data_IF_951120054057
#
_entry.id   IF_951120054057
#
_cell.length_a   1.000
_cell.length_b   1.000
_cell.length_c   1.000
_cell.angle_alpha   90.00
_cell.angle_beta   90.00
_cell.angle_gamma   90.00
#
_symmetry.space_group_name_H-M   'P 1'
#
loop_
_entity.id
_entity.type
_entity.pdbx_description
1 polymer ?
#
# COMPACT_ATOMS: atom_id res chain seq x y z
N UNK A 1 19.39 35.90 28.13
CA UNK A 1 20.14 35.51 26.80
C UNK A 1 20.04 33.94 27.74
N UNK A 2 20.00 33.10 26.97
CA UNK A 2 19.88 33.07 24.98
C UNK A 2 18.27 31.86 24.82
N UNK A 3 17.72 32.54 23.87
CA UNK A 3 16.58 31.33 23.07
C UNK A 3 17.36 30.68 23.10
N UNK A 4 16.70 29.67 23.42
CA UNK A 4 16.77 28.33 22.64
C UNK A 4 16.06 28.33 21.60
N UNK A 5 17.43 27.72 20.56
CA UNK A 5 17.05 27.79 19.10
C UNK A 5 16.25 26.67 18.66
N UNK A 6 15.03 26.97 18.06
CA UNK A 6 14.31 25.44 17.54
C UNK A 6 15.13 24.77 16.41
N UNK A 7 14.83 23.48 17.44
CA UNK A 7 15.75 22.31 16.63
C UNK A 7 14.62 22.23 15.74
N UNK A 8 15.00 22.15 14.28
CA UNK A 8 14.12 21.59 13.50
C UNK A 8 14.39 19.88 13.63
N UNK A 9 13.16 19.04 14.31
CA UNK A 9 13.07 17.96 14.63
C UNK A 9 12.71 16.89 13.60
N UNK A 10 14.24 16.33 13.54
CA UNK A 10 13.99 15.28 13.15
C UNK A 10 12.72 14.06 12.84
N UNK A 11 12.42 15.16 11.18
CA UNK A 11 11.48 14.04 10.60
C UNK A 11 11.37 12.97 10.58
N UNK A 12 10.85 11.69 11.13
CA UNK A 12 10.95 10.18 11.13
C UNK A 12 11.13 10.02 9.52
N UNK A 13 12.10 9.22 9.13
CA UNK A 13 12.35 8.80 7.74
C UNK A 13 12.09 7.14 7.75
N UNK A 14 11.61 6.55 8.92
CA UNK A 14 11.01 5.60 8.17
C UNK A 14 9.50 5.13 8.07
N UNK A 15 9.88 4.27 6.86
CA UNK A 15 8.63 3.91 6.05
C UNK A 15 8.22 2.85 6.00
N UNK A 16 7.27 2.45 7.02
CA UNK A 16 6.95 0.61 7.20
C UNK A 16 5.86 0.49 6.13
N UNK A 17 5.98 -0.45 5.69
CA UNK A 17 4.68 -1.47 5.13
C UNK A 17 3.79 -1.92 6.02
N UNK A 18 2.94 -1.68 6.00
CA UNK A 18 1.98 -2.04 7.17
C UNK A 18 0.61 -2.82 6.37
N UNK A 19 1.01 -4.03 6.48
CA UNK A 19 -0.41 -5.20 5.81
C UNK A 19 -1.36 -4.91 6.45
N UNK A 20 -1.28 -4.39 7.22
CA UNK A 20 -2.82 -4.68 8.29
C UNK A 20 -3.16 -2.70 8.23
N UNK A 21 -2.95 -2.19 7.30
CA UNK A 21 -3.20 -0.81 6.62
C UNK A 21 -3.85 -0.72 5.83
N UNK A 22 -5.17 0.01 5.69
CA UNK A 22 -6.35 0.46 4.94
C UNK A 22 -6.24 1.75 4.25
N UNK A 23 -4.77 2.81 4.31
CA UNK A 23 -4.80 3.63 4.22
C UNK A 23 -2.97 4.02 4.05
N UNK A 24 -2.57 4.94 3.83
CA UNK A 24 -1.22 5.40 4.10
C UNK A 24 -1.20 6.14 5.27
N UNK A 25 0.04 6.79 6.08
CA UNK A 25 0.12 7.70 7.64
C UNK A 25 1.56 7.82 7.37
N UNK A 26 1.76 9.75 7.55
CA UNK A 26 3.11 10.37 8.17
C UNK A 26 2.68 11.03 9.19
N UNK A 27 3.69 10.83 9.80
CA UNK A 27 3.94 11.53 10.96
C UNK A 27 4.10 13.16 10.95
N UNK A 28 5.00 13.59 9.65
CA UNK A 28 5.52 14.98 9.87
C UNK A 28 4.82 15.58 8.36
N UNK A 29 4.61 16.66 8.44
CA UNK A 29 3.76 17.53 7.35
C UNK A 29 4.58 18.11 6.09
N UNK A 30 5.60 17.85 6.48
CA UNK A 30 7.04 17.93 5.32
C UNK A 30 7.22 17.15 4.52
N UNK A 31 6.22 16.30 4.43
CA UNK A 31 6.48 14.87 3.67
C UNK A 31 5.40 15.34 2.58
N UNK A 32 4.29 16.34 2.89
CA UNK A 32 3.60 16.48 2.06
C UNK A 32 3.56 17.52 0.90
N UNK A 33 3.14 17.13 -0.47
CA UNK A 33 3.56 17.59 -1.67
C UNK A 33 2.19 18.37 -1.90
N UNK A 34 1.20 17.82 -1.62
CA UNK A 34 -0.21 18.29 -1.63
C UNK A 34 -1.05 18.23 -0.06
N UNK A 35 -1.52 18.96 0.52
CA UNK A 35 -2.20 19.16 1.57
C UNK A 35 -3.40 19.93 2.08
N UNK A 36 -4.24 19.34 2.33
CA UNK A 36 -5.65 19.72 2.62
C UNK A 36 -6.33 19.10 4.35
N UNK A 37 -5.96 20.30 4.87
CA UNK A 37 -6.76 20.28 6.45
C UNK A 37 -7.90 19.82 6.41
N UNK A 38 -7.96 18.63 7.04
CA UNK A 38 -9.15 17.64 7.42
C UNK A 38 -8.85 17.35 8.58
N UNK A 39 -9.49 17.47 10.09
CA UNK A 39 -9.72 16.66 10.87
C UNK A 39 -10.22 15.98 11.56
N UNK A 40 -10.08 14.38 11.30
CA UNK A 40 -10.40 13.53 11.25
C UNK A 40 -9.48 12.41 12.46
N UNK A 41 -10.56 11.49 12.94
CA UNK A 41 -9.84 10.21 13.27
C UNK A 41 -9.26 8.64 12.57
N UNK A 42 -8.33 8.52 13.31
CA UNK A 42 -8.24 6.75 12.63
C UNK A 42 -9.09 5.78 13.43
N UNK A 43 -9.36 4.72 13.03
CA UNK A 43 -10.18 3.71 13.06
C UNK A 43 -9.61 3.12 14.93
N UNK A 44 -8.40 3.58 15.08
CA UNK A 44 -7.79 3.58 16.64
C UNK A 44 -7.98 4.57 17.24
N UNK A 45 -8.76 5.87 16.64
CA UNK A 45 -8.67 6.75 17.74
C UNK A 45 -7.59 7.91 17.83
N UNK A 46 -6.63 7.84 16.67
CA UNK A 46 -5.88 8.70 17.10
C UNK A 46 -6.10 10.24 15.52
N UNK A 47 -5.71 11.16 16.41
CA UNK A 47 -6.34 12.80 15.01
C UNK A 47 -5.29 12.82 14.06
N UNK A 48 -6.26 12.80 13.03
CA UNK A 48 -5.79 13.12 11.60
C UNK A 48 -6.06 14.48 11.17
N UNK A 49 -5.01 15.77 11.09
CA UNK A 49 -5.51 16.47 11.13
C UNK A 49 -5.07 17.04 9.65
N UNK A 50 -5.06 15.94 8.55
CA UNK A 50 -5.21 16.67 6.90
C UNK A 50 -4.87 15.13 6.30
N UNK A 51 -4.96 15.33 4.72
CA UNK A 51 -4.87 14.41 4.32
C UNK A 51 -4.52 14.94 2.70
N UNK A 52 -3.48 14.37 2.24
CA UNK A 52 -2.70 14.96 1.13
C UNK A 52 -2.02 14.03 0.44
N UNK A 53 -0.67 14.22 -0.98
CA UNK A 53 0.09 13.53 -1.81
C UNK A 53 1.05 13.32 -0.97
N UNK A 54 2.17 12.30 -0.98
CA UNK A 54 3.48 12.34 -0.56
C UNK A 54 4.56 12.10 -1.94
N UNK A 55 5.44 11.83 -2.13
CA UNK A 55 6.13 11.84 -3.24
C UNK A 55 8.04 11.26 -2.80
N UNK A 56 7.76 9.60 -2.70
CA UNK A 56 8.85 9.16 -2.37
C UNK A 56 9.89 8.70 -3.56
N UNK A 57 11.33 9.19 -2.96
CA UNK A 57 12.28 8.96 -3.68
C UNK A 57 12.47 7.54 -2.90
N UNK A 58 12.84 6.46 -3.85
CA UNK A 58 13.27 5.12 -3.40
C UNK A 58 14.51 4.56 -4.18
N UNK A 59 15.20 3.65 -3.76
CA UNK A 59 15.83 2.70 -4.41
C UNK A 59 14.86 1.26 -5.16
N UNK A 60 15.46 0.99 -6.18
CA UNK A 60 14.63 -0.53 -6.46
C UNK A 60 15.83 -1.16 -7.01
N UNK A 61 16.89 -1.12 -6.90
CA UNK A 61 18.12 -2.20 -7.09
C UNK A 61 19.51 -1.82 -6.07
N UNK A 62 20.21 -2.70 -5.93
CA UNK A 62 21.33 -2.61 -4.90
C UNK A 62 22.38 -1.87 -5.93
N UNK A 63 22.54 -1.45 -7.40
CA UNK A 63 23.15 -0.76 -7.96
C UNK A 63 22.53 0.81 -7.23
N UNK A 64 21.69 1.07 -6.89
CA UNK A 64 21.67 2.30 -6.58
C UNK A 64 20.63 3.20 -7.55
N UNK A 65 19.78 2.29 -8.72
CA UNK A 65 18.76 3.17 -9.26
C UNK A 65 17.39 3.42 -8.47
N UNK A 66 17.20 4.95 -8.77
CA UNK A 66 16.07 5.28 -8.28
C UNK A 66 15.29 5.31 -9.01
N UNK A 67 13.99 5.31 -8.11
CA UNK A 67 12.27 5.99 -9.23
C UNK A 67 11.52 6.41 -7.57
N UNK A 68 10.56 7.31 -8.45
CA UNK A 68 9.31 8.30 -7.19
C UNK A 68 8.12 7.44 -7.51
N UNK A 69 8.11 7.18 -5.70
CA UNK A 69 6.57 6.72 -5.65
C UNK A 69 5.88 7.80 -5.27
N UNK A 70 4.21 7.91 -6.00
CA UNK A 70 3.24 9.18 -5.39
C UNK A 70 2.49 8.11 -4.55
N UNK A 71 2.15 8.25 -3.19
CA UNK A 71 1.79 8.15 -2.31
C UNK A 71 0.36 9.18 -2.33
N UNK A 72 -1.17 8.76 -2.31
CA UNK A 72 -2.52 9.73 -2.33
C UNK A 72 -3.31 9.41 -1.19
N UNK A 73 -3.67 10.22 -0.86
CA UNK A 73 -4.62 9.84 0.33
C UNK A 73 -4.27 9.80 1.64
N UNK A 74 -2.70 10.23 1.70
CA UNK A 74 -1.93 10.17 3.27
C UNK A 74 -2.30 11.07 4.04
N UNK A 75 -2.60 9.87 5.46
CA UNK A 75 -3.14 10.87 6.32
C UNK A 75 -2.26 11.47 7.37
N UNK A 76 -2.32 12.66 7.77
CA UNK A 76 -1.54 13.38 8.64
C UNK A 76 -1.85 12.91 10.39
N UNK A 77 -0.64 12.14 10.62
CA UNK A 77 -0.76 12.15 12.06
C UNK A 77 0.20 12.17 12.87
N UNK A 78 0.71 13.58 13.58
CA UNK A 78 1.82 13.49 14.37
C UNK A 78 2.28 13.04 15.29
N UNK A 79 1.13 11.82 15.70
CA UNK A 79 1.64 11.17 17.10
C UNK A 79 1.98 9.63 16.53
N UNK A 80 1.83 9.43 15.21
CA UNK A 80 2.56 7.97 14.92
C UNK A 80 4.35 8.26 14.87
N UNK A 81 4.61 6.54 15.52
CA UNK A 81 6.31 7.01 15.92
C UNK A 81 7.14 6.66 14.20
N UNK A 82 6.17 6.21 13.45
CA UNK A 82 7.02 5.90 11.95
C UNK A 82 5.94 6.32 10.82
N UNK A 83 5.79 6.39 9.70
CA UNK A 83 5.41 6.60 8.43
C UNK A 83 4.89 5.37 8.04
N UNK A 84 3.61 5.15 7.20
CA UNK A 84 3.24 3.90 7.27
C UNK A 84 3.04 3.75 5.57
N UNK A 85 3.28 2.99 4.76
CA UNK A 85 2.83 2.74 3.29
C UNK A 85 1.49 1.35 3.61
N UNK A 86 0.39 1.68 3.68
CA UNK A 86 -0.48 0.80 3.82
C UNK A 86 -0.87 -0.08 2.34
N UNK A 87 -1.52 -1.05 2.03
CA UNK A 87 -2.46 -2.27 1.10
C UNK A 87 -2.36 -1.20 -0.34
N UNK A 88 -3.32 0.31 0.05
CA UNK A 88 -3.73 1.21 -1.56
C UNK A 88 -2.27 0.98 -2.46
N UNK A 89 -0.83 0.83 -1.56
CA UNK A 89 0.03 1.13 -2.47
C UNK A 89 0.19 -0.51 -3.45
N UNK A 90 -0.45 -1.46 -3.48
CA UNK A 90 -0.13 -2.40 -4.27
C UNK A 90 -1.01 -2.49 -5.16
N UNK A 91 -2.36 -1.83 -5.03
CA UNK A 91 -3.56 -1.68 -6.05
C UNK A 91 -2.99 -0.47 -6.80
N UNK A 92 -1.82 0.50 -6.54
CA UNK A 92 -2.07 1.28 -7.39
C UNK A 92 -0.41 0.87 -7.80
N UNK A 93 0.34 0.59 -7.47
CA UNK A 93 1.83 -0.25 -8.41
C UNK A 93 2.18 -1.47 -8.82
N UNK A 94 1.06 -2.26 -7.90
CA UNK A 94 1.51 -4.10 -8.46
C UNK A 94 1.95 -5.25 -7.19
N UNK A 95 2.58 -5.50 -7.20
CA UNK A 95 2.57 -6.80 -6.44
C UNK A 95 3.52 -6.40 -4.78
N UNK A 96 3.97 -7.28 -4.30
CA UNK A 96 4.74 -7.81 -3.22
C UNK A 96 5.61 -8.74 -3.49
N UNK A 97 6.84 -8.98 -3.15
CA UNK A 97 7.48 -10.04 -3.13
C UNK A 97 8.27 -9.80 -1.76
N UNK A 98 8.61 -11.37 -0.82
CA UNK A 98 8.94 -10.92 0.38
C UNK A 98 10.21 -12.67 -0.25
N UNK A 99 11.32 -12.47 1.00
CA UNK A 99 12.38 -13.52 0.64
C UNK A 99 13.10 -13.77 -0.05
N UNK A 100 14.24 -14.51 -0.13
CA UNK A 100 14.96 -15.34 -0.85
C UNK A 100 15.75 -14.50 -1.86
N UNK A 101 15.92 -12.65 -1.46
CA UNK A 101 16.68 -11.93 -1.88
C UNK A 101 17.73 -11.52 -0.94
N UNK A 102 18.39 -11.96 0.38
CA UNK A 102 19.46 -12.10 0.78
C UNK A 102 19.61 -11.72 2.10
N UNK A 103 20.32 -11.18 3.31
CA UNK A 103 20.12 -10.65 4.53
C UNK A 103 20.05 -9.35 4.71
N UNK A 104 20.16 -8.39 3.48
CA UNK A 104 19.86 -6.21 3.18
C UNK A 104 18.51 -6.61 2.41
N UNK A 105 17.72 -7.43 1.94
CA UNK A 105 16.76 -7.16 1.32
C UNK A 105 15.62 -8.10 1.17
N UNK A 106 14.48 -7.42 2.28
CA UNK A 106 13.67 -7.84 2.96
C UNK A 106 12.61 -8.48 1.95
N UNK A 107 12.44 -7.54 1.03
CA UNK A 107 11.27 -7.95 -0.54
C UNK A 107 11.31 -6.11 -1.37
N UNK A 108 10.47 -6.64 -1.85
CA UNK A 108 10.54 -5.60 -2.77
C UNK A 108 8.76 -5.16 -3.29
N UNK A 109 8.41 -4.10 -3.91
CA UNK A 109 7.33 -3.71 -4.68
C UNK A 109 7.81 -3.67 -5.76
N UNK A 110 7.15 -4.81 -6.78
CA UNK A 110 7.12 -4.61 -8.17
C UNK A 110 5.94 -4.25 -8.67
N UNK A 111 5.99 -3.90 -10.31
CA UNK A 111 4.63 -3.47 -11.36
C UNK A 111 4.15 -5.13 -11.54
N UNK A 112 3.02 -4.31 -12.25
CA UNK A 112 2.47 -5.85 -13.02
C UNK A 112 3.52 -7.16 -13.53
N UNK A 113 4.40 -5.87 -14.09
CA UNK A 113 5.25 -6.86 -15.15
C UNK A 113 6.62 -7.60 -14.42
N UNK A 114 6.64 -7.06 -12.92
CA UNK A 114 7.71 -7.86 -12.18
C UNK A 114 8.95 -7.12 -12.03
N UNK A 115 8.74 -5.82 -12.89
CA UNK A 115 9.94 -4.90 -12.31
C UNK A 115 10.09 -4.10 -11.33
N UNK A 116 10.95 -4.14 -10.63
CA UNK A 116 11.35 -3.54 -9.16
C UNK A 116 11.22 -1.99 -8.93
N UNK A 117 9.78 -1.39 -8.26
CA UNK A 117 9.92 -0.04 -8.19
C UNK A 117 10.34 0.46 -7.12
N UNK A 118 10.41 -0.56 -6.02
CA UNK A 118 11.09 0.14 -4.33
C UNK A 118 11.65 -1.31 -3.89
N UNK A 119 12.58 -1.30 -3.15
CA UNK A 119 13.39 -2.28 -2.23
C UNK A 119 12.88 -2.07 -0.54
N UNK A 120 12.92 -2.76 -0.23
CA UNK A 120 12.62 -3.47 1.00
C UNK A 120 13.77 -3.85 2.21
N UNK A 121 14.25 -2.92 2.33
CA UNK A 121 15.11 -3.13 4.00
C UNK A 121 14.66 -4.01 5.23
N UNK A 122 15.41 -5.09 5.31
CA UNK A 122 14.64 -6.10 6.51
C UNK A 122 15.60 -5.47 7.97
N UNK A 123 15.70 -4.40 7.98
CA UNK A 123 16.19 -4.27 9.70
C UNK A 123 14.93 -4.90 10.22
N UNK A 124 15.42 -5.89 11.30
CA UNK A 124 14.05 -6.69 11.62
C UNK A 124 13.63 -5.72 13.30
N UNK A 125 12.08 -5.62 12.93
CA UNK A 125 11.28 -6.69 12.68
C UNK A 125 10.12 -6.45 11.10
N UNK A 126 10.36 -5.34 10.64
CA UNK A 126 9.81 -4.35 10.12
C UNK A 126 10.09 -4.33 8.42
N UNK A 127 9.28 -4.55 7.12
CA UNK A 127 9.41 -4.07 6.19
C UNK A 127 9.45 -2.36 5.91
N UNK A 128 10.68 -2.26 5.90
CA UNK A 128 10.99 -0.45 5.34
C UNK A 128 11.23 -0.48 4.12
N UNK A 129 10.71 0.75 3.44
CA UNK A 129 11.22 1.21 2.24
C UNK A 129 12.92 1.77 2.12
N UNK A 130 13.29 1.43 0.78
CA UNK A 130 14.51 2.03 1.33
C UNK A 130 14.92 3.27 0.43
N UNK A 131 14.65 4.61 1.18
CA UNK A 131 14.44 5.82 0.45
C UNK A 131 15.72 6.33 -0.11
N UNK A 132 15.77 6.83 -1.01
CA UNK A 132 17.35 7.59 -1.59
C UNK A 132 18.53 8.31 -0.65
N UNK A 133 17.97 8.85 0.36
CA UNK A 133 17.98 9.92 1.41
C UNK A 133 18.60 9.19 2.47
N UNK A 134 18.20 8.04 2.58
CA UNK A 134 18.23 7.38 3.95
C UNK A 134 19.72 6.38 4.23
N UNK A 135 20.59 6.81 5.16
CA UNK A 135 21.40 6.51 5.64
C UNK A 135 21.30 5.43 6.38
N UNK A 136 21.57 4.17 5.57
CA UNK A 136 21.47 3.04 6.31
C UNK A 136 21.69 3.20 7.99
N UNK A 137 20.53 2.45 8.59
CA UNK A 137 20.89 2.45 10.39
C UNK A 137 20.24 3.63 11.20
N UNK A 138 19.16 4.58 10.13
CA UNK A 138 18.74 5.52 11.18
C UNK A 138 17.55 5.38 11.24
N UNK A 139 17.49 4.18 11.63
CA UNK A 139 15.35 3.55 12.27
C UNK A 139 15.50 4.26 13.35
N UNK A 140 14.05 4.96 13.96
CA UNK A 140 14.11 5.48 15.11
C UNK A 140 13.43 3.96 15.85
N UNK A 141 12.97 2.89 15.23
CA UNK A 141 12.65 1.67 15.90
C UNK A 141 13.66 0.51 16.55
N UNK A 142 13.17 0.35 17.25
CA UNK A 142 13.92 -0.55 18.57
C UNK A 142 13.98 -2.06 17.55
N UNK A 143 15.42 -2.21 17.12
CA UNK A 143 15.73 -3.72 16.58
C UNK A 143 14.97 -5.27 17.62
N UNK A 144 14.83 -5.24 18.60
CA UNK A 144 14.61 -5.93 19.81
C UNK A 144 13.05 -5.90 19.79
N UNK A 145 12.46 -5.03 19.63
CA UNK A 145 11.22 -4.31 19.51
C UNK A 145 10.04 -5.47 18.95
N UNK A 146 9.04 -5.62 19.62
CA UNK A 146 7.98 -5.84 19.25
C UNK A 146 6.66 -5.68 18.78
N UNK A 147 6.78 -5.04 17.14
CA UNK A 147 5.76 -4.27 16.91
C UNK A 147 4.29 -4.58 16.20
N UNK A 148 3.49 -4.19 16.78
CA UNK A 148 2.16 -4.31 15.75
C UNK A 148 1.57 -2.69 15.53
N UNK A 149 2.11 -1.89 14.13
CA UNK A 149 1.84 -1.10 13.82
C UNK A 149 1.18 -1.32 12.38
N UNK A 150 -0.26 -0.29 12.61
CA UNK A 150 -1.02 0.30 11.22
C UNK A 150 -1.80 0.95 11.11
N UNK A 151 -2.20 1.74 9.97
CA UNK A 151 -3.28 2.71 10.13
C UNK A 151 -4.32 2.91 9.80
N UNK A 152 -5.44 2.86 10.04
CA UNK A 152 -6.69 2.45 9.23
C UNK A 152 -7.67 3.53 9.11
N UNK A 153 -8.56 3.52 8.23
CA UNK A 153 -9.07 4.79 8.32
C UNK A 153 -11.10 4.24 7.75
N UNK A 154 -11.93 5.43 8.55
CA UNK A 154 -12.97 4.55 8.70
C UNK A 154 -13.70 4.79 7.26
N UNK A 155 -14.52 3.88 6.45
CA UNK A 155 -14.98 3.97 5.57
C UNK A 155 -16.04 5.59 4.99
N UNK A 156 -16.64 6.20 6.19
CA UNK A 156 -17.01 7.39 6.39
C UNK A 156 -16.49 8.29 6.22
N UNK A 157 -15.04 8.55 6.68
CA UNK A 157 -14.35 9.31 6.64
C UNK A 157 -13.84 9.35 5.40
N UNK A 158 -13.16 8.35 3.88
CA UNK A 158 -12.43 8.32 2.95
C UNK A 158 -13.85 8.94 2.30
N UNK A 159 -14.84 9.01 2.63
CA UNK A 159 -16.35 9.29 1.68
C UNK A 159 -16.22 10.78 2.37
N UNK A 160 -16.05 10.92 3.60
CA UNK A 160 -16.34 12.52 3.22
C UNK A 160 -15.24 13.52 3.20
N UNK A 161 -14.18 13.10 2.91
CA UNK A 161 -12.91 13.13 2.15
C UNK A 161 -13.07 13.53 0.65
N UNK A 162 -13.26 12.44 0.30
CA UNK A 162 -13.71 12.23 -1.66
C UNK A 162 -14.79 13.38 -1.65
N UNK A 163 -15.93 13.52 -0.87
CA UNK A 163 -17.03 14.59 -1.07
C UNK A 163 -15.97 15.88 -1.27
N UNK A 164 -15.52 16.38 -0.08
CA UNK A 164 -14.86 17.70 -0.09
C UNK A 164 -14.19 17.71 -0.99
N UNK A 165 -13.27 16.92 -1.62
CA UNK A 165 -12.25 17.45 -2.72
C UNK A 165 -12.71 16.93 -4.08
N UNK A 166 -13.66 16.85 -3.90
CA UNK A 166 -14.62 16.55 -5.58
C UNK A 166 -14.34 15.33 -6.25
N UNK A 167 -13.67 14.65 -5.88
CA UNK A 167 -13.51 13.40 -6.24
C UNK A 167 -14.32 12.81 -6.46
N UNK A 168 -15.82 12.98 -6.62
CA UNK A 168 -16.75 12.22 -6.94
C UNK A 168 -17.16 11.30 -7.96
N UNK A 169 -15.94 10.57 -8.13
CA UNK A 169 -16.34 8.93 -8.49
C UNK A 169 -17.28 8.14 -7.79
N UNK A 170 -18.46 7.45 -7.67
CA UNK A 170 -19.30 6.61 -6.99
C UNK A 170 -18.29 6.11 -6.01
N UNK A 171 -18.19 6.20 -4.90
CA UNK A 171 -18.00 5.22 -3.68
C UNK A 171 -18.29 4.07 -4.13
N UNK A 172 -18.18 3.13 -4.63
CA UNK A 172 -18.40 2.17 -4.64
C UNK A 172 -18.57 1.85 -3.07
N UNK A 173 -19.96 1.55 -2.59
CA UNK A 173 -19.85 1.00 -1.56
C UNK A 173 -20.21 -0.42 -2.20
N UNK A 174 -18.99 -1.49 -1.93
CA UNK A 174 -19.27 -2.72 -1.83
C UNK A 174 -20.23 -2.85 -0.67
N UNK A 175 -21.08 -2.66 -1.12
CA UNK A 175 -22.30 -3.37 -0.55
C UNK A 175 -22.46 -4.65 -2.01
N UNK A 176 -21.53 -5.60 -2.03
CA UNK A 176 -21.72 -6.79 -2.65
C UNK A 176 -23.08 -6.85 -2.69
N UNK A 177 -23.76 -6.48 -3.98
CA UNK A 177 -25.09 -7.71 -4.85
C UNK A 177 -24.72 -8.29 -5.16
N UNK A 178 -23.78 -9.40 -4.49
CA UNK A 178 -23.39 -10.84 -4.48
C UNK A 178 -24.24 -11.31 -6.10
N UNK A 179 -23.17 -11.24 -6.89
CA UNK A 179 -23.09 -12.48 -7.89
C UNK A 179 -22.44 -13.21 -6.73
N UNK A 180 -22.84 -14.43 -6.10
CA UNK A 180 -22.25 -15.39 -5.33
C UNK A 180 -20.71 -15.72 -5.86
N UNK A 181 -19.73 -15.39 -5.62
CA UNK A 181 -18.72 -16.00 -5.87
C UNK A 181 -18.14 -16.55 -4.96
N UNK A 182 -18.58 -17.99 -4.58
CA UNK A 182 -17.90 -19.21 -4.04
C UNK A 182 -16.95 -18.77 -3.75
N UNK A 183 -16.49 -18.36 -2.15
CA UNK A 183 -15.14 -18.66 -1.99
C UNK A 183 -14.62 -20.11 -1.24
N UNK A 184 -15.78 -21.27 -1.10
CA UNK A 184 -15.65 -22.60 -0.69
C UNK A 184 -14.99 -23.31 -1.58
N UNK A 185 -14.99 -22.83 -3.13
CA UNK A 185 -14.12 -23.38 -3.68
C UNK A 185 -12.56 -23.61 -3.42
N UNK A 186 -12.17 -25.04 -3.80
CA UNK A 186 -10.60 -24.85 -3.84
C UNK A 186 -9.89 -23.79 -5.06
N UNK A 187 -9.16 -23.17 -4.94
CA UNK A 187 -7.73 -22.37 -5.92
C UNK A 187 -7.98 -23.70 -6.80
N UNK A 188 -8.70 -22.96 -8.25
CA UNK A 188 -7.86 -23.98 -9.48
C UNK A 188 -6.59 -23.52 -9.75
N UNK A 189 -6.18 -24.22 -10.75
CA UNK A 189 -4.46 -23.96 -11.69
C UNK A 189 -4.51 -22.65 -11.91
N UNK A 190 -5.66 -22.39 -12.63
CA UNK A 190 -5.59 -20.95 -13.37
C UNK A 190 -5.31 -19.76 -12.38
N UNK A 191 -6.33 -19.91 -11.00
CA UNK A 191 -6.33 -19.10 -10.19
C UNK A 191 -4.85 -18.75 -9.28
N UNK A 192 -4.19 -20.67 -8.80
CA UNK A 192 -2.69 -20.58 -8.79
C UNK A 192 -1.89 -19.94 -9.02
N UNK A 193 -2.20 -19.93 -10.70
CA UNK A 193 -1.18 -19.54 -11.63
C UNK A 193 -1.02 -17.61 -11.51
N UNK A 194 -2.56 -17.07 -11.15
CA UNK A 194 -2.72 -15.87 -11.06
C UNK A 194 -2.09 -15.07 -9.61
N UNK A 195 -2.31 -15.73 -8.71
CA UNK A 195 -2.01 -15.59 -7.28
C UNK A 195 -0.30 -15.71 -7.31
N UNK A 196 0.39 -16.91 -8.24
CA UNK A 196 1.52 -16.63 -8.14
C UNK A 196 1.77 -15.46 -9.09
N UNK A 197 1.39 -15.40 -10.30
CA UNK A 197 2.46 -14.26 -10.94
C UNK A 197 1.62 -12.58 -9.98
N UNK A 198 0.69 -12.17 -9.91
CA UNK A 198 0.71 -11.16 -9.29
C UNK A 198 1.08 -10.96 -7.59
N UNK A 199 0.91 -11.80 -7.36
CA UNK A 199 1.01 -12.06 -5.64
C UNK A 199 2.18 -12.76 -5.07
N UNK A 200 2.83 -14.02 -5.86
CA UNK A 200 4.08 -14.69 -5.21
C UNK A 200 3.15 -15.82 -4.77
N UNK A 201 1.87 -16.31 -4.54
CA UNK A 201 1.43 -16.88 -3.89
C UNK A 201 -0.05 -16.68 -3.10
N UNK A 202 -0.89 -17.59 -2.47
CA UNK A 202 -1.89 -17.49 -1.69
C UNK A 202 -1.43 -17.06 -0.14
N UNK A 203 -0.40 -17.48 0.09
CA UNK A 203 0.27 -16.92 1.50
C UNK A 203 0.39 -15.50 1.32
N UNK A 204 1.13 -14.87 0.37
CA UNK A 204 1.88 -13.65 0.44
C UNK A 204 0.49 -12.89 0.23
N UNK A 205 -0.35 -12.98 -0.85
CA UNK A 205 -1.71 -12.62 -0.93
C UNK A 205 -2.80 -12.33 0.63
N UNK A 206 -2.82 -13.61 0.83
CA UNK A 206 -3.32 -13.14 2.61
C UNK A 206 -2.86 -12.25 3.43
N UNK A 207 -1.19 -12.54 3.30
CA UNK A 207 -0.51 -11.87 4.57
C UNK A 207 -0.89 -10.30 3.85
N UNK A 208 -0.79 -9.92 2.59
CA UNK A 208 -0.60 -8.16 2.09
C UNK A 208 -2.19 -7.95 2.77
N UNK A 209 -3.37 -8.23 2.99
CA UNK A 209 -4.68 -8.36 3.39
C UNK A 209 -4.90 -8.74 5.25
N UNK A 210 -3.84 -8.84 5.66
CA UNK A 210 -3.92 -9.18 7.20
C UNK A 210 -4.52 -10.37 7.44
N UNK A 211 -5.09 -11.06 6.96
CA UNK A 211 -5.34 -12.41 7.02
C UNK A 211 -4.52 -13.65 6.69
N UNK A 212 -5.07 -14.81 7.17
CA UNK A 212 -3.90 -15.64 8.33
C UNK A 212 -4.10 -17.00 7.15
N UNK A 213 -3.09 -17.41 6.41
CA UNK A 213 -3.27 -19.54 5.87
C UNK A 213 -4.00 -20.48 6.58
N UNK A 214 -4.08 -19.81 7.90
CA UNK A 214 -4.07 -21.42 8.77
C UNK A 214 -5.64 -20.67 9.67
N UNK A 215 -6.27 -19.85 8.87
CA UNK A 215 -7.46 -20.02 9.36
C UNK A 215 -8.86 -20.10 7.66
N UNK A 216 -9.49 -20.61 7.85
CA UNK A 216 -10.05 -21.03 6.78
C UNK A 216 -11.16 -20.15 6.20
N UNK A 217 -11.79 -19.72 6.89
CA UNK A 217 -12.73 -18.27 6.97
C UNK A 217 -11.95 -17.55 6.17
N UNK A 218 -10.76 -16.97 7.00
CA UNK A 218 -9.83 -15.48 5.86
C UNK A 218 -9.34 -16.61 4.61
N UNK A 219 -9.28 -17.45 4.66
CA UNK A 219 -8.63 -18.52 2.71
C UNK A 219 -10.04 -18.24 1.85
N UNK A 220 -10.99 -18.24 2.44
CA UNK A 220 -12.33 -18.37 1.87
C UNK A 220 -12.89 -16.69 1.08
N UNK A 221 -12.32 -15.71 2.21
CA UNK A 221 -12.41 -14.22 1.95
C UNK A 221 -11.34 -14.12 1.07
N UNK A 222 -9.94 -14.51 1.01
CA UNK A 222 -9.33 -14.22 0.40
C UNK A 222 -9.29 -14.56 -1.28
N UNK A 223 -9.80 -15.80 -1.60
CA UNK A 223 -10.25 -16.43 -2.44
C UNK A 223 -11.51 -16.14 -3.04
N UNK A 224 -12.51 -15.44 -2.34
CA UNK A 224 -13.48 -14.24 -3.01
C UNK A 224 -12.98 -12.87 -3.47
N UNK A 225 -11.79 -12.31 -3.04
CA UNK A 225 -11.34 -11.00 -3.11
C UNK A 225 -10.73 -11.29 -4.26
N UNK A 226 -9.81 -12.37 -4.53
CA UNK A 226 -8.85 -12.94 -5.63
C UNK A 226 -9.52 -13.37 -6.84
N UNK A 227 -11.00 -13.76 -6.92
CA UNK A 227 -11.82 -14.22 -7.89
C UNK A 227 -12.11 -12.92 -8.14
N UNK A 228 -12.92 -11.69 -7.45
CA UNK A 228 -13.37 -10.33 -7.80
C UNK A 228 -11.64 -9.54 -8.60
N UNK A 229 -10.83 -9.90 -8.49
CA UNK A 229 -9.69 -9.16 -9.15
C UNK A 229 -9.44 -9.84 -10.74
N UNK A 230 -9.90 -10.93 -10.35
CA UNK A 230 -8.76 -11.82 -11.55
C UNK A 230 -10.25 -11.41 -12.59
N UNK A 231 -11.92 -11.15 -12.37
CA UNK A 231 -12.49 -10.96 -13.34
C UNK A 231 -12.34 -9.28 -13.55
N UNK A 232 -11.96 -8.43 -12.93
CA UNK A 232 -11.81 -7.23 -13.16
C UNK A 232 -10.72 -6.87 -14.34
N UNK A 233 -9.79 -7.75 -13.85
CA UNK A 233 -8.10 -7.80 -15.08
C UNK A 233 -9.13 -8.25 -16.11
N UNK A 234 -9.89 -9.15 -16.38
CA UNK A 234 -10.49 -9.84 -17.59
C UNK A 234 -11.39 -8.96 -17.99
N UNK A 235 -12.32 -8.21 -17.33
CA UNK A 235 -13.01 -6.92 -18.07
C UNK A 235 -11.98 -6.03 -18.77
N UNK A 236 -11.02 -5.41 -17.84
CA UNK A 236 -10.20 -4.33 -18.54
C UNK A 236 -9.29 -4.95 -19.63
N UNK A 237 -9.13 -6.08 -19.66
CA UNK A 237 -8.34 -6.36 -20.93
C UNK A 237 -9.17 -7.03 -22.32
N UNK A 238 -10.75 -7.26 -22.23
CA UNK A 238 -11.56 -6.75 -22.93
C UNK A 238 -11.79 -5.43 -23.69
N UNK A 239 -11.91 -4.27 -22.98
CA UNK A 239 -12.25 -3.14 -23.24
C UNK A 239 -10.88 -2.45 -23.96
N UNK A 240 -9.24 -3.24 -24.06
CA UNK A 240 -8.35 -2.42 -24.67
C UNK A 240 -8.28 -3.32 -26.28
N UNK A 241 -9.05 -4.58 -26.31
CA UNK A 241 -8.76 -4.92 -27.57
C UNK A 241 -10.14 -4.31 -28.38
N UNK A 242 -10.96 -3.68 -27.85
CA UNK A 242 -12.23 -3.01 -28.81
C UNK A 242 -11.74 -2.07 -29.20
N UNK A 243 -10.85 -0.86 -28.29
CA UNK A 243 -10.40 0.17 -28.97
C UNK A 243 -9.61 0.31 -29.90
N UNK A 244 -8.63 -0.62 -30.29
CA UNK A 244 -7.75 -1.21 -31.28
C UNK A 244 -8.46 -1.05 -32.58
N UNK A 245 -9.92 -1.65 -32.53
CA UNK A 245 -10.88 -1.40 -33.64
C UNK A 245 -11.35 -0.21 -34.56
N UNK A 246 -11.54 0.96 -33.43
CA UNK A 246 -11.93 1.90 -34.25
C UNK A 246 -11.13 2.72 -34.69
N UNK A 247 -9.84 2.75 -34.83
CA UNK A 247 -8.88 3.64 -35.51
C UNK A 247 -8.58 3.26 -36.95
N UNK A 248 -8.70 2.16 -37.65
CA UNK A 248 -8.49 1.34 -38.68
C UNK A 248 -9.73 1.60 -39.47
N UNK A 249 -10.36 2.91 -40.09
CA UNK A 249 -10.66 3.03 -41.43
C UNK A 249 -11.01 4.64 -41.66
N UNK A 250 -10.18 5.30 -42.47
CA UNK A 250 -10.96 6.24 -43.11
C UNK A 250 -10.54 6.57 -44.49
N UNK A 251 -10.11 6.15 -45.48
CA UNK A 251 -10.04 6.54 -46.83
C UNK A 251 -9.55 8.14 -47.23
#
# INVERSE_FOLDING_TARGET
>A
MAASTNNLSNRSTDWVFGSGSNVHGAADISWFTSYTAFPSKTTSGLDVLGVGTVKLKVKCDLSGTLNEIELQDVLHVPSMICNLVGNPVIEQIGGFQIGGFGREIGGKIVDESGKCEALLSKPSPLYMLTLSDNTPGRTTLDPAGHYWINVCWADEERARFKALTGQNQPAESHEAKGKEISGDLPLTQEEEQWLKKHWGGEFHFLMAYGWKIYNEEDREDGRKLMRAFMEEDRLNAGQEEEDEHEHGFSF
#
